data_IF_724379176068
#
_entry.id   IF_724379176068
#
_cell.length_a   1.000
_cell.length_b   1.000
_cell.length_c   1.000
_cell.angle_alpha   90.00
_cell.angle_beta   90.00
_cell.angle_gamma   90.00
#
_symmetry.space_group_name_H-M   'P 1'
#
loop_
_entity.id
_entity.type
_entity.pdbx_description
1 polymer ?
#
# COMPACT_ATOMS: atom_id res chain seq x y z
N UNK A 1 5.84 11.19 17.10
CA UNK A 1 5.30 10.61 15.88
C UNK A 1 5.35 10.62 14.71
N UNK A 2 5.76 9.57 13.98
CA UNK A 2 6.36 9.13 12.45
C UNK A 2 5.74 10.20 11.03
N UNK A 3 6.52 10.56 10.58
CA UNK A 3 6.17 11.42 9.34
C UNK A 3 6.33 11.03 8.21
N UNK A 4 6.12 9.17 8.09
CA UNK A 4 6.20 7.96 7.53
C UNK A 4 5.81 7.93 6.64
N UNK A 5 4.49 8.73 6.07
CA UNK A 5 3.64 8.82 4.60
C UNK A 5 3.36 10.07 4.52
N UNK A 6 4.41 10.99 4.67
CA UNK A 6 3.99 12.40 4.20
C UNK A 6 3.46 12.92 2.59
N UNK A 7 4.25 12.12 1.92
CA UNK A 7 4.50 12.51 0.25
C UNK A 7 3.15 11.82 -0.04
N UNK A 8 2.59 10.43 0.56
CA UNK A 8 1.37 9.71 0.03
C UNK A 8 0.03 10.30 0.59
N UNK A 9 0.22 10.76 1.31
CA UNK A 9 -1.43 11.50 1.90
C UNK A 9 -1.60 12.97 1.14
N UNK A 10 -0.10 13.68 0.93
CA UNK A 10 -0.36 15.24 -0.56
C UNK A 10 -1.11 14.49 -1.21
N UNK A 11 -0.70 13.49 -1.71
CA UNK A 11 -0.61 12.62 -3.58
C UNK A 11 -2.31 12.49 -3.00
N UNK A 12 -2.79 11.84 -1.86
CA UNK A 12 -4.06 11.85 -1.53
C UNK A 12 -5.09 12.64 -1.54
N UNK A 13 -4.46 13.53 -0.92
CA UNK A 13 -5.44 14.97 -0.86
C UNK A 13 -5.63 15.57 -2.38
N UNK A 14 -5.02 15.75 -2.69
CA UNK A 14 -4.89 16.20 -4.36
C UNK A 14 -6.08 15.70 -4.95
N UNK A 15 -5.73 14.00 -5.21
CA UNK A 15 -6.30 13.51 -5.83
C UNK A 15 -8.09 13.03 -5.03
N UNK A 16 -8.33 13.52 -3.53
CA UNK A 16 -9.37 13.80 -3.34
C UNK A 16 -10.39 15.66 -3.68
N UNK A 17 -9.28 16.27 -3.38
CA UNK A 17 -9.23 17.51 -3.99
C UNK A 17 -9.88 17.17 -5.76
N UNK A 18 -9.10 16.77 -6.42
CA UNK A 18 -9.61 16.70 -7.80
C UNK A 18 -11.19 16.06 -7.98
N UNK A 19 -11.47 15.19 -6.86
CA UNK A 19 -12.73 14.22 -6.92
C UNK A 19 -13.74 15.37 -6.61
N UNK A 20 -13.72 15.95 -5.89
CA UNK A 20 -14.54 17.38 -5.33
C UNK A 20 -14.54 18.49 -6.41
N UNK A 21 -13.80 19.02 -7.13
CA UNK A 21 -13.64 19.77 -7.95
C UNK A 21 -14.07 19.70 -9.12
N UNK A 22 -14.49 18.17 -9.42
CA UNK A 22 -15.41 17.31 -10.57
C UNK A 22 -16.93 17.99 -10.07
N UNK A 23 -17.30 18.34 -8.96
CA UNK A 23 -18.21 18.39 -8.23
C UNK A 23 -19.29 16.73 -8.10
N UNK A 24 -18.42 15.89 -7.41
CA UNK A 24 -18.44 14.80 -7.34
C UNK A 24 -18.75 14.46 -5.48
N UNK A 25 -19.96 13.63 -5.43
CA UNK A 25 -20.30 13.90 -4.04
C UNK A 25 -20.09 12.44 -3.62
N UNK A 26 -19.20 12.61 -2.72
CA UNK A 26 -19.06 11.06 -2.32
C UNK A 26 -20.28 10.58 -0.60
N UNK A 27 -20.99 9.39 -0.78
CA UNK A 27 -21.59 8.77 -0.60
C UNK A 27 -20.91 8.13 0.57
N UNK A 28 -20.14 7.55 0.31
CA UNK A 28 -19.18 6.91 1.50
C UNK A 28 -17.24 6.79 1.41
N UNK A 29 -17.18 6.58 2.34
CA UNK A 29 -15.39 6.24 2.31
C UNK A 29 -15.04 4.98 3.22
N UNK A 30 -14.33 4.29 2.00
CA UNK A 30 -13.59 3.15 2.45
C UNK A 30 -12.12 2.88 3.22
N UNK A 31 -11.84 2.52 4.04
CA UNK A 31 -10.27 2.69 4.19
C UNK A 31 -10.04 1.35 4.72
N UNK A 32 -9.15 0.52 3.62
CA UNK A 32 -9.19 -1.02 3.97
C UNK A 32 -7.06 -0.94 4.19
N UNK A 33 -6.76 -2.32 5.06
CA UNK A 33 -5.45 -2.00 5.73
C UNK A 33 -4.81 -0.85 6.25
N UNK A 34 -6.06 -0.41 7.18
CA UNK A 34 -5.45 1.10 7.54
C UNK A 34 -4.36 0.85 8.93
N UNK A 35 -3.43 0.69 8.86
CA UNK A 35 -2.47 0.65 10.13
C UNK A 35 -2.46 2.08 10.95
N UNK A 36 -2.19 1.83 12.04
CA UNK A 36 -2.07 3.25 12.68
C UNK A 36 -1.06 3.97 12.48
N UNK A 37 -1.58 5.25 12.51
CA UNK A 37 -0.49 5.95 11.67
C UNK A 37 -0.85 6.26 10.35
N UNK A 38 -1.73 5.69 9.43
CA UNK A 38 -1.87 5.80 8.16
C UNK A 38 -3.08 7.03 8.40
N UNK A 39 -2.99 8.03 8.67
CA UNK A 39 -3.95 9.46 7.97
C UNK A 39 -4.76 9.34 7.08
N UNK A 40 -5.01 8.24 6.55
CA UNK A 40 -5.70 8.25 4.85
C UNK A 40 -7.24 8.88 5.27
N UNK A 41 -7.93 7.86 5.98
CA UNK A 41 -9.28 8.40 6.68
C UNK A 41 -9.24 9.27 7.19
N UNK A 42 -8.49 10.34 7.81
CA UNK A 42 -8.01 11.48 8.17
C UNK A 42 -8.42 12.51 6.83
N UNK A 43 -7.33 12.65 5.88
CA UNK A 43 -6.87 13.21 5.17
C UNK A 43 -8.17 13.40 3.78
N UNK A 44 -8.44 11.93 3.74
CA UNK A 44 -10.20 12.15 2.81
C UNK A 44 -11.11 12.91 3.43
N UNK A 45 -11.57 12.44 4.93
CA UNK A 45 -11.80 13.15 5.37
C UNK A 45 -12.12 14.65 5.51
N UNK A 46 -11.17 14.86 5.79
CA UNK A 46 -10.57 16.48 6.10
C UNK A 46 -11.06 17.41 5.02
N UNK A 47 -10.80 17.24 3.55
CA UNK A 47 -10.83 17.51 1.70
C UNK A 47 -12.32 17.32 1.68
N UNK A 48 -12.72 16.36 2.43
CA UNK A 48 -14.48 15.82 2.10
C UNK A 48 -15.70 17.25 3.09
N UNK A 49 -14.88 16.99 3.78
CA UNK A 49 -15.49 18.69 5.05
C UNK A 49 -14.96 19.42 4.32
N UNK A 50 -14.13 20.06 4.30
CA UNK A 50 -14.08 21.35 3.65
C UNK A 50 -14.62 21.73 2.25
N UNK A 51 -14.52 20.73 1.58
CA UNK A 51 -16.05 20.53 0.59
C UNK A 51 -17.29 20.40 0.88
N UNK A 52 -17.50 20.90 2.38
CA UNK A 52 -19.13 20.89 2.63
C UNK A 52 -19.75 19.16 2.28
N UNK A 53 -18.92 18.10 2.17
CA UNK A 53 -19.67 17.17 2.18
C UNK A 53 -19.44 16.24 3.44
N UNK A 54 -20.69 15.55 3.38
CA UNK A 54 -20.74 14.33 4.86
C UNK A 54 -21.43 13.26 4.37
N UNK A 55 -20.54 12.46 3.62
CA UNK A 55 -20.21 10.63 3.44
C UNK A 55 -21.36 10.27 4.79
N UNK A 56 -22.10 9.72 4.01
CA UNK A 56 -23.22 9.06 5.16
C UNK A 56 -22.83 8.03 5.49
N UNK A 57 -21.74 7.24 5.17
CA UNK A 57 -20.76 5.69 5.62
C UNK A 57 -19.57 5.46 5.73
N UNK A 58 -19.28 5.37 6.78
CA UNK A 58 -18.07 5.04 6.80
C UNK A 58 -17.34 3.39 7.48
N UNK A 59 -16.76 3.27 6.38
CA UNK A 59 -16.00 2.04 6.44
C UNK A 59 -14.00 1.86 6.46
N UNK A 60 -14.04 0.96 7.51
CA UNK A 60 -12.72 1.30 8.26
C UNK A 60 -12.47 -0.46 8.62
N UNK A 61 -11.60 -0.77 7.99
CA UNK A 61 -10.55 -2.08 8.19
C UNK A 61 -8.97 -2.10 8.18
N UNK A 62 -8.66 -3.32 9.00
CA UNK A 62 -6.99 -3.37 9.34
C UNK A 62 -7.14 -5.15 9.54
N UNK A 63 -6.00 -5.30 9.36
CA UNK A 63 -5.91 -6.84 9.74
C UNK A 63 -5.75 -7.20 11.31
N UNK A 64 -5.50 -6.10 12.14
CA UNK A 64 -5.15 -6.39 13.40
C UNK A 64 -6.42 -5.92 14.16
N UNK A 65 -7.40 -6.42 14.98
CA UNK A 65 -7.94 -6.13 16.01
C UNK A 65 -7.81 -4.71 16.91
N UNK A 66 -6.34 -4.67 17.06
CA UNK A 66 -5.76 -3.86 17.98
C UNK A 66 -6.24 -2.46 17.05
N UNK A 67 -5.97 -2.35 16.03
CA UNK A 67 -5.88 -0.84 15.60
C UNK A 67 -6.80 -0.33 14.50
N UNK A 68 -7.75 -1.58 14.91
CA UNK A 68 -9.44 -1.42 14.52
C UNK A 68 -9.80 -0.76 15.85
N UNK A 69 -9.75 -0.92 16.96
CA UNK A 69 -10.45 -0.52 18.36
C UNK A 69 -9.56 0.71 18.26
N UNK A 70 -8.06 0.83 18.17
CA UNK A 70 -7.70 2.13 17.76
C UNK A 70 -8.25 3.02 16.89
N UNK A 71 -8.25 3.18 15.88
CA UNK A 71 -9.13 3.88 14.91
C UNK A 71 -9.90 4.10 15.16
N UNK A 72 -11.01 3.36 16.10
CA UNK A 72 -12.59 3.65 16.21
C UNK A 72 -12.37 4.73 17.82
N UNK A 73 -11.45 5.19 18.64
CA UNK A 73 -10.91 5.67 19.50
C UNK A 73 -10.11 6.89 19.24
N UNK A 74 -9.81 7.11 18.14
CA UNK A 74 -8.99 8.39 17.35
C UNK A 74 -9.17 9.13 16.20
N UNK A 75 -9.60 7.86 15.44
CA UNK A 75 -9.55 8.72 14.22
C UNK A 75 -11.43 8.47 13.82
N UNK A 76 -12.00 7.96 13.87
CA UNK A 76 -13.79 7.60 13.58
C UNK A 76 -14.55 8.65 14.61
N UNK A 77 -13.89 8.88 15.80
CA UNK A 77 -14.99 9.49 16.76
C UNK A 77 -15.66 10.69 16.23
N UNK A 78 -15.21 11.45 15.20
CA UNK A 78 -15.80 12.58 14.51
C UNK A 78 -17.16 12.30 13.76
N UNK A 79 -17.21 10.59 13.53
CA UNK A 79 -17.94 9.84 12.43
C UNK A 79 -18.99 9.42 13.23
N UNK A 80 -18.77 9.41 14.51
CA UNK A 80 -19.85 8.72 15.81
C UNK A 80 -21.71 9.53 16.41
N UNK A 81 -21.34 10.94 15.08
CA UNK A 81 -22.76 11.46 15.33
C UNK A 81 -23.87 11.32 14.35
N UNK A 82 -24.96 10.81 14.22
CA UNK A 82 -25.61 10.86 12.63
C UNK A 82 -25.51 12.16 11.94
N UNK A 83 -25.55 12.16 11.21
CA UNK A 83 -26.08 11.25 10.00
C UNK A 83 -25.10 9.62 9.72
N UNK A 84 -24.12 10.22 10.13
CA UNK A 84 -23.42 8.71 9.90
C UNK A 84 -23.22 8.02 10.26
N UNK A 85 -22.79 6.64 9.86
CA UNK A 85 -23.11 5.26 10.03
C UNK A 85 -21.50 4.62 10.07
N UNK A 86 -20.98 4.42 10.75
CA UNK A 86 -19.50 3.87 10.67
C UNK A 86 -19.45 1.99 11.21
N UNK A 87 -18.58 1.75 10.29
CA UNK A 87 -18.63 0.07 10.39
C UNK A 87 -17.16 0.23 10.28
N UNK A 88 -16.72 -0.61 11.65
CA UNK A 88 -14.88 -0.66 11.79
C UNK A 88 -14.83 -2.46 12.07
N UNK A 89 -14.28 -3.47 10.67
CA UNK A 89 -13.95 -4.75 10.96
C UNK A 89 -12.44 -4.99 10.59
N UNK A 90 -11.86 -6.00 11.82
CA UNK A 90 -10.72 -6.35 11.52
C UNK A 90 -10.80 -7.85 10.46
N UNK A 91 -10.02 -8.38 10.06
CA UNK A 91 -9.70 -8.94 9.22
C UNK A 91 -9.15 -8.96 7.81
N UNK A 92 -8.60 -10.12 6.84
CA UNK A 92 -8.09 -10.02 5.63
C UNK A 92 -9.21 -9.14 4.70
N UNK A 93 -8.41 -8.28 3.61
CA UNK A 93 -9.42 -7.28 2.70
C UNK A 93 -10.06 -7.90 1.62
N UNK A 94 -9.86 -9.37 1.38
CA UNK A 94 -10.43 -10.07 0.51
C UNK A 94 -11.51 -10.15 1.21
N UNK A 95 -12.28 -10.69 2.31
CA UNK A 95 -12.93 -11.28 3.30
C UNK A 95 -14.02 -10.30 3.39
N UNK A 96 -13.57 -8.77 4.14
CA UNK A 96 -13.94 -7.52 4.28
C UNK A 96 -14.74 -6.98 3.47
N UNK A 97 -14.25 -7.07 2.16
CA UNK A 97 -14.72 -6.33 0.79
C UNK A 97 -15.68 -7.07 0.74
N UNK A 98 -16.61 -8.31 0.91
CA UNK A 98 -17.51 -8.77 0.34
C UNK A 98 -18.87 -8.55 1.24
N UNK A 99 -18.68 -7.60 2.32
CA UNK A 99 -19.18 -7.05 3.41
C UNK A 99 -19.56 -5.60 3.33
N UNK A 100 -18.94 -5.04 1.64
CA UNK A 100 -18.92 -3.68 1.73
C UNK A 100 -20.05 -3.65 0.18
N UNK A 101 -21.24 -2.72 0.22
CA UNK A 101 -22.04 -2.61 -0.89
C UNK A 101 -21.19 -2.45 -2.29
N UNK A 102 -21.72 -3.10 -3.10
CA UNK A 102 -20.85 -2.88 -5.05
C UNK A 102 -21.89 -1.49 -4.93
N UNK A 103 -20.43 -0.64 -5.76
CA UNK A 103 -21.08 1.05 -6.05
C UNK A 103 -19.79 1.41 -6.56
N UNK A 104 -20.34 2.17 -7.56
CA UNK A 104 -18.38 2.78 -8.00
C UNK A 104 -18.15 3.63 -7.32
N UNK A 105 -16.70 3.26 -7.78
CA UNK A 105 -15.80 4.53 -6.11
C UNK A 105 -15.05 4.50 -7.40
N UNK A 106 -13.95 5.56 -6.58
CA UNK A 106 -12.51 6.20 -7.09
C UNK A 106 -11.86 5.18 -5.68
N UNK A 107 -10.68 4.68 -6.84
CA UNK A 107 -9.72 3.89 -5.48
C UNK A 107 -8.75 4.40 -5.96
N UNK A 108 -8.26 4.53 -4.41
CA UNK A 108 -6.48 5.52 -4.80
C UNK A 108 -5.47 3.92 -3.45
N UNK A 109 -4.90 3.86 -4.36
CA UNK A 109 -3.81 2.81 -4.07
C UNK A 109 -1.91 3.16 -3.79
N UNK A 110 -1.88 3.62 -2.54
CA UNK A 110 -0.42 3.43 -1.95
C UNK A 110 0.62 2.23 -2.17
N UNK A 111 1.43 2.12 -2.85
CA UNK A 111 2.43 0.91 -3.06
C UNK A 111 3.93 1.47 -2.85
N UNK A 112 5.22 0.52 -2.27
CA UNK A 112 6.34 0.66 -2.28
C UNK A 112 7.13 0.56 -3.30
N UNK A 113 7.84 1.59 -3.68
CA UNK A 113 8.67 1.65 -4.75
C UNK A 113 9.99 1.49 -5.40
N UNK A 114 10.35 0.16 -5.76
CA UNK A 114 11.45 -0.32 -5.72
C UNK A 114 12.53 0.56 -5.82
N UNK A 115 12.45 2.03 -6.22
CA UNK A 115 13.81 2.51 -6.34
C UNK A 115 14.05 3.06 -4.82
N UNK A 116 12.97 3.40 -4.22
CA UNK A 116 12.80 3.72 -2.84
C UNK A 116 13.31 2.95 -1.63
N UNK A 117 13.64 1.20 -2.53
CA UNK A 117 14.31 0.65 -1.71
C UNK A 117 15.62 0.59 -1.58
N UNK A 118 16.08 0.88 -3.26
CA UNK A 118 17.61 1.35 -3.04
C UNK A 118 18.53 2.62 -2.84
N UNK A 119 17.43 3.57 -2.35
CA UNK A 119 17.79 5.23 -2.65
C UNK A 119 17.54 5.63 -1.38
N UNK A 120 17.29 5.18 -0.74
CA UNK A 120 16.48 5.47 1.22
C UNK A 120 17.71 6.36 1.58
N UNK A 121 18.91 5.98 1.57
CA UNK A 121 20.21 7.00 2.23
C UNK A 121 20.09 8.67 1.67
N UNK A 122 19.08 9.13 0.32
CA UNK A 122 18.89 10.33 -0.33
C UNK A 122 17.89 10.88 0.19
N UNK A 123 17.12 10.27 0.94
CA UNK A 123 15.61 10.63 1.20
C UNK A 123 15.38 11.37 2.58
N UNK A 124 15.37 12.69 2.18
CA UNK A 124 15.81 13.28 3.80
C UNK A 124 14.41 13.44 4.31
N UNK A 125 14.18 13.07 5.95
CA UNK A 125 13.54 12.73 6.56
C UNK A 125 13.04 11.76 7.18
N UNK A 126 13.32 10.45 6.32
CA UNK A 126 13.15 8.65 6.71
C UNK A 126 13.67 8.63 7.30
N UNK A 127 13.88 8.28 8.99
CA UNK A 127 14.85 7.48 9.72
C UNK A 127 14.48 5.96 9.74
N UNK A 128 15.49 5.10 8.74
CA UNK A 128 14.81 3.44 8.95
C UNK A 128 14.32 3.12 7.59
N UNK A 129 14.42 3.66 6.39
CA UNK A 129 13.78 2.76 5.33
C UNK A 129 14.56 2.57 4.41
N UNK A 130 14.06 1.34 3.27
CA UNK A 130 14.90 0.82 2.31
C UNK A 130 15.83 0.07 3.23
N UNK A 131 16.56 -0.25 1.93
CA UNK A 131 17.96 -1.51 2.18
C UNK A 131 18.86 -1.73 3.36
N UNK A 132 18.95 -0.12 3.47
CA UNK A 132 19.98 -0.12 4.84
C UNK A 132 18.86 0.07 6.36
N UNK A 133 17.76 0.13 6.32
CA UNK A 133 17.03 -0.25 7.04
C UNK A 133 16.85 -1.95 7.45
N UNK A 134 16.49 -2.72 6.51
CA UNK A 134 16.76 -4.01 6.77
C UNK A 134 17.62 -4.49 7.20
N UNK A 135 19.23 -4.23 6.74
CA UNK A 135 20.62 -4.04 7.22
C UNK A 135 20.68 -4.08 8.40
N UNK A 136 20.33 -3.02 8.68
CA UNK A 136 20.80 -2.73 10.28
C UNK A 136 20.05 -3.11 11.00
N UNK A 137 18.43 -3.71 10.72
CA UNK A 137 17.66 -4.45 11.77
C UNK A 137 18.68 -6.06 11.62
N UNK A 138 19.08 -6.33 10.68
CA UNK A 138 19.67 -7.51 10.57
C UNK A 138 20.75 -7.80 11.91
N UNK A 139 21.61 -6.74 11.67
CA UNK A 139 22.81 -6.62 12.40
C UNK A 139 22.95 -6.57 13.80
N UNK A 140 21.35 -5.56 14.23
CA UNK A 140 21.05 -5.42 15.58
C UNK A 140 20.25 -6.54 16.33
N UNK A 141 19.55 -6.94 15.51
CA UNK A 141 18.49 -8.01 15.95
C UNK A 141 19.30 -10.37 15.72
N UNK A 142 20.11 -9.79 15.08
CA UNK A 142 20.39 -11.35 14.45
C UNK A 142 19.52 -11.63 13.41
N UNK A 143 18.60 -11.14 12.90
CA UNK A 143 17.70 -11.53 11.47
C UNK A 143 18.29 -11.52 10.33
N UNK A 144 17.73 -12.36 9.57
CA UNK A 144 18.51 -12.83 8.13
C UNK A 144 17.64 -12.12 7.26
N UNK A 145 17.92 -11.34 5.85
CA UNK A 145 16.52 -10.79 5.33
C UNK A 145 16.84 -11.44 3.53
N UNK A 146 16.04 -12.14 3.29
CA UNK A 146 15.86 -12.75 1.98
C UNK A 146 15.10 -11.51 1.16
N UNK A 147 16.06 -11.20 -0.20
CA UNK A 147 15.70 -10.22 -1.13
C UNK A 147 15.73 -11.15 -2.71
N UNK A 148 14.34 -11.54 -2.86
CA UNK A 148 13.79 -11.87 -4.28
C UNK A 148 13.30 -10.90 -5.29
N UNK A 149 14.33 -10.81 -6.32
CA UNK A 149 13.70 -10.52 -7.46
C UNK A 149 12.58 -10.75 -8.18
N UNK A 150 11.23 -10.95 -8.03
CA UNK A 150 10.09 -11.75 -9.03
C UNK A 150 9.50 -10.75 -9.81
N UNK A 151 9.07 -11.14 -10.85
CA UNK A 151 8.59 -11.23 -12.04
C UNK A 151 6.97 -11.37 -12.03
N UNK A 152 5.91 -10.88 -12.88
CA UNK A 152 4.44 -11.32 -12.48
C UNK A 152 4.13 -11.91 -13.90
N UNK A 153 3.98 -13.20 -13.94
CA UNK A 153 3.51 -14.30 -15.05
C UNK A 153 2.41 -14.61 -14.97
N UNK A 154 1.22 -13.80 -15.58
CA UNK A 154 -0.25 -14.25 -15.32
C UNK A 154 -0.57 -13.95 -14.30
N UNK A 155 -1.06 -14.44 -13.26
CA UNK A 155 -1.22 -14.15 -11.67
C UNK A 155 -0.38 -14.75 -10.58
N UNK A 156 0.56 -15.11 -11.06
CA UNK A 156 1.91 -15.56 -10.59
C UNK A 156 3.02 -15.04 -10.39
N UNK A 157 4.03 -14.55 -9.04
CA UNK A 157 5.27 -14.22 -8.87
C UNK A 157 6.53 -15.62 -9.16
N UNK A 158 6.92 -14.73 -10.04
CA UNK A 158 8.21 -15.90 -10.48
C UNK A 158 9.44 -15.32 -10.20
N UNK A 159 10.56 -15.84 -9.43
CA UNK A 159 11.61 -15.18 -9.00
C UNK A 159 12.88 -15.33 -10.31
N UNK A 160 13.08 -14.33 -10.71
CA UNK A 160 14.12 -14.17 -11.89
C UNK A 160 15.47 -14.22 -11.77
N UNK A 161 16.00 -14.71 -10.46
CA UNK A 161 17.64 -14.51 -10.17
C UNK A 161 17.26 -15.08 -9.01
N UNK A 162 18.60 -15.87 -8.58
CA UNK A 162 19.03 -16.31 -7.16
C UNK A 162 18.56 -15.18 -6.18
N UNK A 163 17.85 -16.14 -4.99
CA UNK A 163 17.81 -15.25 -3.84
C UNK A 163 18.87 -14.17 -3.47
N UNK A 164 18.70 -13.15 -2.63
CA UNK A 164 19.84 -12.64 -2.14
C UNK A 164 19.75 -12.59 -0.27
N UNK A 165 20.70 -13.33 -0.06
CA UNK A 165 20.97 -13.37 1.28
C UNK A 165 21.09 -12.02 1.98
N UNK A 166 20.46 -11.83 3.05
CA UNK A 166 21.87 -10.39 4.29
C UNK A 166 21.79 -11.31 5.57
N UNK A 167 22.75 -11.43 5.95
CA UNK A 167 22.66 -12.17 6.95
C UNK A 167 23.87 -10.93 8.02
N UNK A 168 23.79 -11.22 9.40
CA UNK A 168 24.36 -10.01 10.15
C UNK A 168 26.22 -10.06 10.35
N UNK A 169 26.45 -10.89 9.26
CA UNK A 169 28.18 -11.50 9.70
C UNK A 169 28.81 -11.15 8.43
N UNK A 170 28.58 -10.82 7.29
CA UNK A 170 29.04 -10.48 6.03
C UNK A 170 30.15 -8.92 6.73
N UNK A 171 30.82 -8.90 6.37
CA UNK A 171 32.17 -8.33 6.45
C UNK A 171 31.63 -6.87 5.62
N UNK A 172 32.12 -5.70 6.24
CA UNK A 172 31.37 -4.48 5.63
C UNK A 172 32.03 -4.42 3.80
N UNK A 173 33.11 -5.73 3.26
CA UNK A 173 33.22 -5.29 1.78
C UNK A 173 32.38 -6.34 1.52
N UNK A 174 31.54 -7.27 1.92
CA UNK A 174 30.68 -8.36 1.33
C UNK A 174 29.28 -7.66 1.12
N UNK A 175 28.99 -6.31 2.04
CA UNK A 175 28.03 -5.50 2.30
C UNK A 175 28.07 -5.22 0.76
N UNK A 176 29.43 -4.16 0.72
CA UNK A 176 28.73 -3.07 -0.40
C UNK A 176 28.81 -4.24 -1.93
N UNK A 177 29.23 -5.37 -1.75
CA UNK A 177 29.02 -6.07 -2.91
C UNK A 177 27.38 -6.46 -2.37
N UNK A 178 27.47 -6.74 -2.01
CA UNK A 178 25.81 -7.41 -2.00
C UNK A 178 25.19 -6.36 -2.34
N UNK A 179 24.50 -5.13 -2.05
CA UNK A 179 24.20 -3.51 -2.38
C UNK A 179 24.92 -3.93 -3.81
N UNK A 180 25.94 -3.40 -4.77
CA UNK A 180 26.10 -3.27 -6.08
C UNK A 180 25.36 -4.81 -6.59
N UNK A 181 25.76 -6.35 -6.21
CA UNK A 181 24.72 -7.27 -6.74
C UNK A 181 23.57 -6.89 -6.60
N UNK A 182 22.62 -6.50 -5.71
CA UNK A 182 20.78 -5.84 -5.36
C UNK A 182 20.43 -5.03 -6.61
N UNK A 183 21.88 -3.90 -6.52
CA UNK A 183 21.52 -2.55 -7.50
C UNK A 183 21.75 -3.62 -8.81
N UNK A 184 22.80 -4.25 -9.39
CA UNK A 184 23.48 -4.36 -10.38
C UNK A 184 22.53 -5.67 -11.10
N UNK A 185 21.67 -6.82 -9.80
CA UNK A 185 20.48 -7.72 -10.81
C UNK A 185 19.71 -6.70 -10.80
N UNK A 186 18.96 -5.20 -10.46
CA UNK A 186 17.67 -4.80 -10.19
C UNK A 186 17.89 -3.71 -11.72
N UNK A 187 19.12 -3.37 -12.17
CA UNK A 187 19.44 -2.89 -13.09
C UNK A 187 19.33 -3.48 -14.74
N UNK A 188 19.59 -4.95 -13.88
CA UNK A 188 20.50 -6.02 -15.86
C UNK A 188 18.91 -6.58 -16.05
N UNK A 189 17.76 -6.99 -15.30
CA UNK A 189 17.01 -7.26 -15.31
C UNK A 189 15.58 -7.29 -14.45
N UNK A 190 15.52 -5.70 -14.61
CA UNK A 190 13.93 -5.14 -14.38
C UNK A 190 13.29 -5.88 -14.12
N UNK A 191 12.92 -6.44 -12.71
CA UNK A 191 11.83 -7.54 -11.91
C UNK A 191 10.43 -6.26 -12.00
N UNK A 192 9.70 -7.19 -11.86
CA UNK A 192 8.35 -6.29 -11.62
C UNK A 192 8.28 -5.81 -10.39
N UNK A 193 9.04 -6.76 -9.12
CA UNK A 193 9.05 -6.09 -7.41
C UNK A 193 10.42 -7.02 -7.09
N UNK A 194 10.75 -6.30 -6.10
CA UNK A 194 11.36 -6.82 -4.58
C UNK A 194 10.97 -7.74 -3.60
N UNK A 195 10.69 -8.73 -3.34
CA UNK A 195 10.26 -9.47 -2.31
C UNK A 195 11.06 -9.53 -1.28
N UNK A 196 10.92 -8.92 -0.35
CA UNK A 196 11.55 -9.31 1.01
C UNK A 196 10.65 -10.21 2.44
N UNK A 197 11.47 -10.97 2.34
CA UNK A 197 11.68 -11.79 3.76
C UNK A 197 11.94 -11.75 4.79
N UNK A 198 11.78 -11.38 6.04
CA UNK A 198 12.56 -11.24 7.08
C UNK A 198 12.13 -12.41 8.03
N UNK A 199 13.42 -13.25 7.95
CA UNK A 199 13.36 -14.55 9.43
C UNK A 199 13.95 -14.52 10.46
N UNK A 200 13.45 -14.06 11.38
CA UNK A 200 13.44 -13.80 12.77
C UNK A 200 14.08 -14.87 13.78
N UNK A 201 15.19 -14.57 14.32
CA UNK A 201 15.67 -15.73 15.41
C UNK A 201 15.22 -16.29 16.43
N UNK A 202 14.49 -15.07 17.00
CA UNK A 202 13.65 -14.81 18.18
C UNK A 202 12.19 -15.87 18.01
N UNK A 203 12.05 -16.44 17.17
CA UNK A 203 10.62 -17.34 16.75
C UNK A 203 9.65 -16.68 16.53
N UNK A 204 9.98 -15.27 16.47
CA UNK A 204 8.36 -14.60 15.72
C UNK A 204 8.21 -15.04 14.14
N UNK A 205 7.11 -14.42 13.61
CA UNK A 205 6.15 -15.02 12.47
C UNK A 205 7.16 -14.28 11.14
N UNK A 206 7.58 -14.67 10.18
CA UNK A 206 8.35 -13.89 8.71
C UNK A 206 7.52 -12.58 8.47
N UNK A 207 8.33 -12.05 8.44
CA UNK A 207 8.31 -10.33 7.69
C UNK A 207 8.08 -10.52 6.06
N UNK A 208 7.10 -10.22 5.29
CA UNK A 208 6.79 -9.69 3.65
C UNK A 208 6.59 -8.37 3.77
N UNK A 209 7.34 -8.08 2.62
CA UNK A 209 7.36 -6.87 2.49
C UNK A 209 7.80 -6.85 0.36
N UNK A 210 6.83 -6.40 -0.48
CA UNK A 210 6.98 -6.23 -1.68
C UNK A 210 7.47 -4.80 -2.06
N UNK A 211 8.42 -4.26 -3.00
CA UNK A 211 8.70 -2.94 -3.38
C UNK A 211 8.85 -3.39 -5.11
N UNK A 212 7.81 -2.38 -5.61
CA UNK A 212 7.33 -2.56 -6.81
C UNK A 212 8.20 -1.69 -7.82
N UNK A 213 8.38 -2.12 -9.17
CA UNK A 213 8.79 -0.82 -10.26
C UNK A 213 7.23 -0.54 -10.85
N UNK A 214 7.93 0.49 -11.93
CA UNK A 214 6.94 1.20 -12.16
C UNK A 214 5.50 0.15 -13.06
N UNK A 215 6.66 -0.46 -13.81
CA UNK A 215 6.30 -1.57 -14.98
C UNK A 215 5.44 -3.01 -13.88
N UNK A 216 6.08 -3.23 -12.68
CA UNK A 216 4.94 -4.07 -11.76
C UNK A 216 4.28 -4.30 -11.69
N UNK A 217 3.90 -2.61 -11.07
CA UNK A 217 2.81 -2.38 -10.76
C UNK A 217 1.18 -1.89 -11.44
N UNK A 218 2.43 -1.48 -13.12
CA UNK A 218 1.12 -1.26 -14.30
C UNK A 218 0.63 -3.11 -14.76
N UNK A 219 1.80 -4.24 -14.76
CA UNK A 219 1.44 -5.55 -15.01
C UNK A 219 0.35 -6.41 -14.11
N UNK A 220 0.63 -5.40 -12.48
CA UNK A 220 -0.06 -6.21 -11.24
C UNK A 220 -1.54 -6.01 -11.38
N UNK A 221 -1.84 -4.52 -11.57
CA UNK A 221 -3.11 -3.58 -11.58
C UNK A 221 -3.58 -3.79 -13.14
N UNK A 222 -3.04 -4.26 -14.25
CA UNK A 222 -3.58 -4.66 -15.58
C UNK A 222 -4.16 -6.07 -15.43
N UNK A 223 -3.81 -7.18 -14.28
CA UNK A 223 -4.53 -8.88 -14.28
C UNK A 223 -5.39 -8.48 -13.46
N UNK A 224 -5.75 -7.34 -12.77
CA UNK A 224 -6.38 -7.11 -11.84
C UNK A 224 -7.66 -6.31 -11.69
N UNK A 225 -7.87 -5.29 -12.38
CA UNK A 225 -8.90 -4.40 -12.69
C UNK A 225 -8.57 -4.29 -14.53
N UNK A 226 -10.13 -5.13 -14.83
CA UNK A 226 -10.37 -5.07 -16.18
C UNK A 226 -10.63 -3.38 -16.66
N UNK A 227 -9.89 -3.40 -18.03
CA UNK A 227 -9.96 -2.02 -18.60
C UNK A 227 -11.57 -1.45 -18.67
N UNK A 228 -12.33 -2.22 -19.16
CA UNK A 228 -13.96 -1.80 -19.31
C UNK A 228 -14.74 -1.71 -18.01
N UNK A 229 -13.76 -1.41 -16.73
CA UNK A 229 -14.28 -1.46 -15.31
C UNK A 229 -13.88 -0.26 -14.86
N UNK A 230 -12.44 -0.23 -14.93
CA UNK A 230 -11.38 0.61 -14.42
C UNK A 230 -10.56 1.09 -14.58
N UNK A 231 -10.37 2.42 -15.04
CA UNK A 231 -9.23 3.14 -16.05
C UNK A 231 -8.27 4.12 -14.78
N UNK A 232 -6.75 3.14 -14.97
CA UNK A 232 -5.86 4.11 -14.49
C UNK A 232 -5.71 5.26 -14.34
N UNK A 233 -6.10 6.30 -13.97
CA UNK A 233 -6.47 7.71 -13.99
C UNK A 233 -4.53 8.46 -14.14
N UNK A 234 -4.13 8.29 -13.05
CA UNK A 234 -2.84 8.90 -12.79
C UNK A 234 -1.86 7.65 -11.90
N UNK A 235 -0.52 7.72 -12.09
CA UNK A 235 0.17 7.16 -11.08
C UNK A 235 1.52 8.26 -10.92
N UNK A 236 1.49 8.61 -9.28
CA UNK A 236 2.44 9.28 -8.83
C UNK A 236 3.71 8.76 -8.09
N UNK A 237 4.51 9.17 -7.96
CA UNK A 237 6.25 8.81 -7.57
C UNK A 237 5.63 9.71 -6.47
N UNK A 238 6.26 9.21 -5.17
CA UNK A 238 6.66 10.15 -4.01
C UNK A 238 7.65 9.31 -3.43
N UNK A 239 8.41 9.50 -2.26
CA UNK A 239 9.72 9.31 -1.85
C UNK A 239 9.82 7.76 -1.57
N UNK A 240 8.97 7.34 -0.81
CA UNK A 240 8.88 5.79 -0.58
C UNK A 240 8.09 4.76 -1.62
N UNK A 241 7.08 5.60 -2.88
CA UNK A 241 6.15 4.51 -2.78
C UNK A 241 5.64 5.33 -4.06
N UNK A 242 4.34 4.94 -4.83
CA UNK A 242 3.34 5.10 -5.86
C UNK A 242 2.42 5.16 -5.05
N UNK A 243 1.30 6.84 -6.02
CA UNK A 243 0.45 6.43 -5.01
C UNK A 243 -0.37 6.48 -6.43
N UNK A 244 -1.82 5.58 -7.03
CA UNK A 244 -2.43 5.14 -8.30
C UNK A 244 -3.78 5.61 -7.58
N UNK A 245 -4.34 6.69 -8.49
CA UNK A 245 -5.96 6.57 -8.48
C UNK A 245 -6.54 5.96 -10.13
N UNK A 246 -7.41 5.46 -9.65
CA UNK A 246 -8.46 4.64 -10.32
C UNK A 246 -9.43 5.43 -10.04
N UNK A 247 -10.72 5.41 -11.59
CA UNK A 247 -11.91 5.52 -11.79
C UNK A 247 -12.71 4.91 -12.64
N UNK A 248 -14.04 3.99 -12.00
CA UNK A 248 -14.83 3.63 -12.89
C UNK A 248 -14.87 4.42 -13.96
N UNK A 249 -15.37 3.89 -15.40
CA UNK A 249 -14.90 3.85 -16.11
C UNK A 249 -16.56 4.13 -17.06
N UNK A 250 -17.82 3.76 -16.61
CA UNK A 250 -19.48 3.55 -16.96
C UNK A 250 -20.18 4.68 -16.35
N UNK A 251 -19.82 4.88 -15.11
CA UNK A 251 -20.19 5.77 -14.39
C UNK A 251 -19.37 7.00 -13.21
N UNK A 252 -19.98 8.03 -12.90
CA UNK A 252 -19.12 9.16 -11.86
C UNK A 252 -19.09 8.13 -10.69
N UNK A 253 -17.87 8.30 -9.83
CA UNK A 253 -17.45 7.56 -8.78
C UNK A 253 -18.39 8.43 -7.40
N UNK A 254 -18.99 7.42 -6.90
CA UNK A 254 -20.18 7.83 -5.78
C UNK A 254 -19.30 7.69 -4.44
N UNK A 255 -18.32 7.37 -4.54
CA UNK A 255 -17.57 6.93 -2.90
C UNK A 255 -16.00 7.04 -3.10
N UNK A 256 -14.89 6.56 -2.15
CA UNK A 256 -13.73 6.90 -2.00
C UNK A 256 -13.27 5.80 -1.32
N UNK A 257 -12.24 4.94 -1.72
CA UNK A 257 -11.65 3.72 -1.46
C UNK A 257 -10.32 4.08 -1.57
N UNK A 258 -9.52 3.59 -0.09
CA UNK A 258 -8.08 4.16 -0.04
C UNK A 258 -7.72 2.79 0.52
N UNK A 259 -6.44 2.11 0.34
CA UNK A 259 -5.62 1.42 0.28
C UNK A 259 -4.21 1.74 0.35
N UNK A 260 -4.08 2.71 1.49
CA UNK A 260 -2.15 3.29 1.52
C UNK A 260 -1.63 1.83 2.24
N UNK A 261 -0.69 2.84 2.57
CA UNK A 261 0.72 2.21 3.61
C UNK A 261 0.81 0.55 3.62
N UNK A 262 1.24 -0.31 2.81
CA UNK A 262 1.86 -1.32 2.04
C UNK A 262 0.80 -2.65 2.82
N UNK A 263 -0.20 -2.36 2.45
CA UNK A 263 -1.31 -3.31 2.74
C UNK A 263 -0.78 -4.62 1.01
N UNK A 264 -0.62 -3.62 -0.02
CA UNK A 264 -0.15 -4.61 -1.32
C UNK A 264 1.17 -4.99 -0.88
N UNK A 265 2.24 -4.44 -0.08
CA UNK A 265 3.59 -4.59 0.12
C UNK A 265 3.76 -5.32 1.16
N UNK A 266 2.23 -6.06 1.71
CA UNK A 266 2.60 -7.10 2.93
C UNK A 266 1.61 -8.35 2.85
N UNK A 267 1.11 -8.19 1.77
CA UNK A 267 0.25 -9.21 1.61
C UNK A 267 1.06 -10.66 0.54
N UNK A 268 0.29 -11.76 0.92
CA UNK A 268 1.29 -12.59 0.39
C UNK A 268 1.15 -12.81 -0.63
N UNK A 269 2.18 -13.20 -1.80
CA UNK A 269 2.35 -12.94 -3.75
C UNK A 269 1.05 -13.32 -4.36
N UNK A 270 0.24 -14.53 -3.55
CA UNK A 270 -1.06 -15.28 -4.20
C UNK A 270 -2.42 -14.82 -3.88
N UNK A 271 -2.11 -13.69 -3.00
CA UNK A 271 -3.29 -13.15 -2.32
C UNK A 271 -3.48 -11.64 -2.72
N UNK A 272 -2.67 -10.91 -3.61
CA UNK A 272 -2.36 -9.49 -4.44
C UNK A 272 -3.30 -9.53 -5.12
N UNK A 273 -3.56 -10.79 -5.99
CA UNK A 273 -4.42 -10.71 -7.19
C UNK A 273 -6.36 -10.81 -6.88
N UNK A 274 -6.03 -11.35 -5.68
CA UNK A 274 -7.92 -11.94 -4.94
C UNK A 274 -7.69 -10.54 -4.42
N UNK A 275 -7.16 -9.88 -3.81
CA UNK A 275 -7.31 -8.74 -2.92
C UNK A 275 -7.35 -7.45 -3.75
N UNK A 276 -6.94 -7.13 -5.12
CA UNK A 276 -7.43 -6.27 -5.71
C UNK A 276 -8.14 -6.51 -6.50
N UNK A 277 -9.02 -7.57 -6.71
CA UNK A 277 -9.76 -8.09 -7.31
C UNK A 277 -11.21 -7.54 -6.63
N UNK A 278 -10.85 -8.10 -5.10
CA UNK A 278 -12.43 -7.86 -4.38
C UNK A 278 -12.19 -6.36 -4.01
N UNK A 279 -11.48 -5.52 -4.38
CA UNK A 279 -11.38 -4.01 -4.35
C UNK A 279 -11.98 -3.50 -6.03
N UNK A 280 -11.63 -4.38 -6.59
CA UNK A 280 -12.47 -3.64 -8.22
C UNK A 280 -13.97 -4.12 -7.42
N UNK A 281 -14.40 -5.22 -7.13
CA UNK A 281 -15.73 -5.69 -7.18
C UNK A 281 -16.52 -4.99 -6.75
N UNK A 282 -15.67 -4.15 -5.59
CA UNK A 282 -17.26 -3.35 -4.28
C UNK A 282 -16.34 -2.17 -4.93
N UNK A 283 -15.74 -1.42 -6.10
CA UNK A 283 -15.55 -0.90 -6.46
C UNK A 283 -16.24 -0.05 -8.41
N UNK A 284 -16.74 -1.09 -8.67
CA UNK A 284 -16.93 -1.49 -9.97
C UNK A 284 -18.89 -1.48 -9.80
#
# INVERSE_FOLDING_TARGET
MTRDNAGELAIVESFCKDFTDRGWVADDIVTLGGATGCRDPLVVSDVLAKAKQKPKKIFFNDLSPAMVGMAQKTHLTRYQEPPHTVTAIAGPIHEIAQHIPRMPRRVIIGVYRLWALLESSLIEGYAYSGLEGYVRNAERLGDCFILEPIRFEGTQYVPVSPPIELIAQADRKEYVEALRVVRLAVLDHLPDAIRVTGLFDNGSEPFLSHWFSEWGVRNLFGASFPAERIHLMSLVRCPKGFVLCLDPVSSPPKGIVTVLNNVLGNVLPHEHVDTLRAIDRLSS
#
